data_IF_283866738020
#
_entry.id   IF_283866738020
#
_cell.length_a   1.000
_cell.length_b   1.000
_cell.length_c   1.000
_cell.angle_alpha   90.00
_cell.angle_beta   90.00
_cell.angle_gamma   90.00
#
_symmetry.space_group_name_H-M   'P 1'
#
loop_
_entity.id
_entity.type
_entity.pdbx_description
1 polymer ?
#
# COMPACT_ATOMS: atom_id res chain seq x y z
N UNK A 1 6.82 -25.01 -17.22
CA UNK A 1 6.56 -24.15 -18.01
C UNK A 1 5.50 -22.81 -16.58
N UNK A 2 6.49 -22.37 -15.79
CA UNK A 2 5.64 -21.49 -14.60
C UNK A 2 5.12 -19.98 -15.45
N UNK A 3 4.14 -19.92 -15.27
CA UNK A 3 3.12 -18.41 -14.59
C UNK A 3 3.83 -17.85 -14.20
N UNK A 4 4.64 -16.40 -14.93
CA UNK A 4 4.86 -15.54 -13.56
C UNK A 4 3.55 -14.45 -13.89
N UNK A 5 3.17 -14.53 -12.32
CA UNK A 5 1.88 -13.85 -11.64
C UNK A 5 2.30 -12.24 -12.14
N UNK A 6 1.15 -11.98 -13.00
CA UNK A 6 2.02 -10.32 -13.82
C UNK A 6 1.04 -9.25 -12.82
N UNK A 7 1.52 -8.59 -12.10
CA UNK A 7 0.78 -7.25 -11.39
C UNK A 7 0.89 -6.70 -12.43
N UNK A 8 -0.54 -5.93 -12.43
CA UNK A 8 -0.93 -4.79 -13.44
C UNK A 8 -1.04 -4.21 -12.33
N UNK A 9 -0.43 -3.41 -11.45
CA UNK A 9 -0.69 -1.85 -10.54
C UNK A 9 -0.71 -1.04 -12.06
N UNK A 10 -2.29 -0.66 -11.97
CA UNK A 10 -2.64 0.57 -12.93
C UNK A 10 -3.21 1.58 -11.94
N UNK A 11 -1.82 2.66 -11.88
CA UNK A 11 -1.68 3.86 -10.95
C UNK A 11 -2.37 4.80 -12.22
N UNK A 12 -3.76 4.88 -11.67
CA UNK A 12 -4.32 6.43 -12.29
C UNK A 12 -4.49 7.58 -11.41
N UNK A 13 -2.95 8.26 -11.74
CA UNK A 13 -2.91 9.32 -10.87
C UNK A 13 -3.52 10.67 -11.61
N UNK A 14 -4.16 11.54 -10.55
CA UNK A 14 -5.06 12.67 -10.77
C UNK A 14 -4.24 13.58 -10.00
N UNK A 15 -2.84 13.97 -10.51
CA UNK A 15 -2.18 15.20 -10.41
C UNK A 15 -3.17 16.66 -10.59
N UNK A 16 -3.12 17.92 -9.79
CA UNK A 16 -3.79 19.16 -10.22
C UNK A 16 -5.20 19.25 -9.43
N UNK A 17 -5.90 18.47 -9.15
CA UNK A 17 -7.86 19.33 -8.45
C UNK A 17 -7.46 20.12 -7.41
N UNK A 18 -7.18 21.24 -7.12
CA UNK A 18 -7.25 22.36 -6.37
C UNK A 18 -9.39 22.32 -6.48
N UNK A 19 -9.70 21.44 -5.38
CA UNK A 19 -10.92 22.17 -5.40
C UNK A 19 -11.23 23.55 -4.94
N UNK A 20 -10.68 25.13 -5.52
CA UNK A 20 -11.22 25.70 -4.53
C UNK A 20 -12.80 26.08 -4.07
N UNK A 21 -12.97 25.66 -2.88
CA UNK A 21 -14.22 26.13 -2.38
C UNK A 21 -13.97 27.83 -2.21
N UNK A 22 -13.99 28.67 -3.18
CA UNK A 22 -14.35 29.97 -3.16
C UNK A 22 -14.11 30.68 -4.01
N UNK A 23 -14.84 31.68 -4.67
CA UNK A 23 -14.80 32.64 -5.11
C UNK A 23 -13.40 32.67 -6.04
N UNK A 24 -13.01 32.68 -7.09
CA UNK A 24 -12.04 33.03 -7.73
C UNK A 24 -11.46 34.43 -7.86
N UNK A 25 -10.90 35.32 -7.58
CA UNK A 25 -10.55 36.73 -8.33
C UNK A 25 -10.31 36.52 -9.84
N UNK A 26 -11.23 37.43 -10.24
CA UNK A 26 -10.65 38.03 -11.80
C UNK A 26 -9.90 38.07 -12.07
N UNK A 27 -9.67 36.69 -12.82
CA UNK A 27 -8.31 36.27 -13.67
C UNK A 27 -7.89 37.14 -14.79
N UNK A 28 -6.89 37.86 -14.48
CA UNK A 28 -6.34 38.29 -15.49
C UNK A 28 -6.31 38.57 -16.80
N UNK A 29 -6.48 39.17 -17.86
CA UNK A 29 -7.27 38.97 -19.51
C UNK A 29 -5.65 38.45 -20.28
N UNK A 30 -4.38 38.60 -19.24
CA UNK A 30 -2.98 38.08 -19.65
C UNK A 30 -2.24 37.16 -19.02
N UNK A 31 -3.27 36.48 -18.29
CA UNK A 31 -2.99 34.89 -17.27
C UNK A 31 -2.54 33.96 -18.25
N UNK A 32 -1.39 33.51 -18.28
CA UNK A 32 -1.49 32.75 -19.33
C UNK A 32 -2.21 31.21 -18.37
N UNK A 33 -2.82 30.55 -19.19
CA UNK A 33 -3.98 29.65 -18.49
C UNK A 33 -3.03 28.60 -18.27
N UNK A 34 -3.39 27.99 -16.92
CA UNK A 34 -1.74 26.94 -16.35
C UNK A 34 -1.50 25.90 -17.28
N UNK A 35 -0.75 25.63 -17.72
CA UNK A 35 -0.41 24.46 -18.39
C UNK A 35 -1.31 23.56 -17.72
N UNK A 36 -1.85 22.73 -18.85
CA UNK A 36 -2.85 21.43 -18.02
C UNK A 36 -1.94 20.13 -17.27
N UNK A 37 -3.10 20.15 -16.43
CA UNK A 37 -1.96 18.77 -15.86
C UNK A 37 -1.86 17.47 -16.63
N UNK A 38 -0.28 17.44 -16.50
CA UNK A 38 0.01 16.30 -17.28
C UNK A 38 0.06 15.20 -16.46
N UNK A 39 -0.97 14.50 -17.02
CA UNK A 39 -1.00 12.53 -16.41
C UNK A 39 -0.54 11.76 -16.77
N UNK A 40 0.24 11.25 -15.80
CA UNK A 40 1.15 9.91 -16.18
C UNK A 40 0.28 8.53 -16.22
N UNK A 41 0.79 7.69 -16.68
CA UNK A 41 0.73 6.22 -16.37
C UNK A 41 1.85 5.92 -16.17
N UNK A 42 2.38 4.42 -14.68
CA UNK A 42 3.29 4.08 -14.59
C UNK A 42 3.04 2.19 -14.51
N UNK A 43 3.46 1.44 -14.85
CA UNK A 43 3.65 -0.53 -15.15
C UNK A 43 5.08 -0.74 -14.68
N UNK A 44 5.19 -1.62 -14.40
CA UNK A 44 6.22 -3.22 -14.56
C UNK A 44 5.73 -3.71 -15.65
N UNK A 45 6.29 -3.84 -16.34
CA UNK A 45 6.56 -5.03 -17.10
C UNK A 45 7.24 -6.59 -16.84
N UNK A 46 6.35 -7.58 -18.14
CA UNK A 46 6.94 -9.03 -17.43
C UNK A 46 8.26 -9.06 -17.52
N UNK A 47 9.28 -8.28 -18.21
CA UNK A 47 10.41 -8.19 -17.69
C UNK A 47 11.57 -7.30 -16.51
N UNK A 48 10.56 -6.72 -16.05
CA UNK A 48 10.49 -6.12 -14.73
C UNK A 48 11.16 -5.01 -15.21
N UNK A 49 10.76 -4.40 -16.25
CA UNK A 49 11.00 -2.38 -16.83
C UNK A 49 10.09 -1.55 -16.41
N UNK A 50 9.79 -0.63 -14.90
CA UNK A 50 9.27 0.37 -14.42
C UNK A 50 9.28 1.35 -15.65
N UNK A 51 8.04 1.42 -16.48
CA UNK A 51 8.00 1.83 -17.46
C UNK A 51 7.04 2.96 -16.98
N UNK A 52 7.24 4.68 -17.34
CA UNK A 52 6.11 5.58 -17.45
C UNK A 52 6.01 5.79 -18.94
N UNK A 53 4.50 6.85 -18.60
CA UNK A 53 4.04 7.07 -20.27
C UNK A 53 2.96 8.26 -19.23
N UNK A 54 2.41 9.22 -20.57
CA UNK A 54 1.82 10.02 -20.42
C UNK A 54 0.09 8.89 -20.58
N UNK A 55 -0.88 9.59 -19.92
CA UNK A 55 -1.97 8.79 -19.58
C UNK A 55 -2.66 8.16 -21.20
N UNK A 56 -2.36 9.25 -22.48
CA UNK A 56 -2.74 8.64 -23.87
C UNK A 56 -1.60 7.33 -24.19
N UNK A 57 -0.69 7.17 -23.39
CA UNK A 57 0.59 5.99 -23.57
C UNK A 57 1.34 6.71 -24.48
N UNK A 58 1.58 8.12 -24.90
CA UNK A 58 2.63 8.77 -25.33
C UNK A 58 3.65 8.79 -24.50
N UNK A 59 4.71 8.82 -25.10
CA UNK A 59 6.56 9.17 -24.35
C UNK A 59 6.85 8.12 -23.77
N UNK A 60 6.74 7.07 -24.09
CA UNK A 60 7.00 5.80 -22.94
C UNK A 60 8.53 5.95 -23.23
N UNK A 61 8.52 5.46 -21.45
CA UNK A 61 10.13 5.56 -21.09
C UNK A 61 10.05 4.33 -19.46
N UNK A 62 11.37 3.30 -20.03
CA UNK A 62 11.95 2.75 -18.38
C UNK A 62 12.31 3.95 -17.79
N UNK A 63 12.07 3.79 -16.55
CA UNK A 63 12.71 4.78 -15.60
C UNK A 63 13.59 3.56 -14.43
N UNK A 64 12.86 2.82 -14.37
CA UNK A 64 13.87 1.17 -13.50
C UNK A 64 13.87 0.31 -14.31
N UNK A 65 14.86 -0.61 -14.10
CA UNK A 65 14.87 -1.80 -14.46
C UNK A 65 15.15 -3.04 -13.33
N UNK A 66 14.95 -4.35 -13.92
CA UNK A 66 15.36 -5.21 -12.75
C UNK A 66 14.04 -5.23 -11.64
N UNK A 67 13.07 -4.10 -11.55
CA UNK A 67 11.84 -4.25 -10.73
C UNK A 67 11.16 -5.47 -10.71
N UNK A 68 10.67 -5.65 -9.49
CA UNK A 68 9.76 -6.98 -9.56
C UNK A 68 8.49 -6.62 -8.21
N UNK A 69 8.68 -5.37 -7.56
CA UNK A 69 7.72 -4.95 -6.67
C UNK A 69 8.10 -3.23 -7.01
N UNK A 70 6.44 -2.68 -6.59
CA UNK A 70 6.48 -1.09 -6.81
C UNK A 70 5.22 -0.61 -6.06
N UNK A 71 5.61 0.39 -5.40
CA UNK A 71 4.24 0.78 -4.84
C UNK A 71 4.00 2.19 -5.45
N UNK A 72 3.15 2.96 -5.32
CA UNK A 72 3.46 4.69 -5.80
C UNK A 72 3.24 5.55 -4.65
N UNK A 73 3.57 6.48 -4.61
CA UNK A 73 3.09 7.73 -3.71
C UNK A 73 1.45 7.89 -3.54
N UNK A 74 1.16 8.84 -2.55
CA UNK A 74 -0.21 8.96 -2.76
C UNK A 74 -0.58 10.08 -3.88
N UNK A 75 -0.02 11.15 -3.97
CA UNK A 75 0.50 11.92 -5.44
C UNK A 75 0.45 11.65 -6.60
N UNK A 76 1.16 10.46 -6.75
CA UNK A 76 1.53 9.58 -8.09
C UNK A 76 2.65 10.09 -8.51
N UNK A 77 3.15 10.55 -8.00
CA UNK A 77 4.82 11.63 -8.55
C UNK A 77 5.78 10.39 -8.45
N UNK A 78 6.06 9.73 -7.91
CA UNK A 78 6.77 8.70 -7.39
C UNK A 78 6.35 7.44 -6.80
N UNK A 79 7.42 6.58 -7.39
CA UNK A 79 7.40 5.13 -7.19
C UNK A 79 8.32 4.46 -6.29
N UNK A 80 8.12 3.70 -4.70
CA UNK A 80 8.93 3.03 -4.30
C UNK A 80 9.05 1.53 -5.44
N UNK A 81 10.26 1.11 -5.43
CA UNK A 81 10.17 -0.26 -6.16
C UNK A 81 11.22 -0.99 -5.72
N UNK A 82 11.28 -2.37 -5.59
CA UNK A 82 12.44 -3.34 -5.31
C UNK A 82 12.85 -3.80 -6.60
N UNK A 83 14.21 -4.11 -6.30
CA UNK A 83 15.03 -4.41 -7.53
C UNK A 83 15.80 -5.94 -6.83
N UNK A 84 16.37 -6.52 -7.52
CA UNK A 84 16.62 -8.41 -7.24
C UNK A 84 18.44 -7.88 -6.86
N UNK A 85 19.36 -7.20 -8.29
CA UNK A 85 20.23 -7.16 -8.09
C UNK A 85 20.68 -6.03 -7.30
N UNK A 86 19.81 -4.81 -7.18
CA UNK A 86 20.07 -3.50 -6.29
C UNK A 86 19.74 -3.39 -5.17
N UNK A 87 18.29 -3.86 -5.07
CA UNK A 87 17.59 -3.88 -3.59
C UNK A 87 16.33 -2.43 -3.61
N UNK A 88 16.14 -2.41 -2.61
CA UNK A 88 15.06 -1.06 -2.45
C UNK A 88 15.46 0.31 -3.21
N UNK A 89 14.76 1.10 -4.20
CA UNK A 89 14.97 2.29 -4.53
C UNK A 89 13.89 3.33 -4.57
N UNK A 90 13.83 4.41 -5.12
CA UNK A 90 12.72 5.07 -5.62
C UNK A 90 12.82 6.34 -6.34
N UNK A 91 12.06 6.76 -7.99
CA UNK A 91 12.04 7.28 -8.47
C UNK A 91 10.89 8.46 -8.87
N UNK A 92 11.06 9.51 -9.14
CA UNK A 92 10.39 10.93 -9.58
C UNK A 92 9.85 10.58 -11.07
N UNK A 93 8.73 10.54 -11.14
CA UNK A 93 8.18 9.39 -12.80
C UNK A 93 8.27 11.32 -13.59
N UNK A 94 8.47 12.08 -13.24
CA UNK A 94 8.93 13.66 -13.97
C UNK A 94 9.77 13.64 -14.09
N UNK A 95 10.82 14.17 -13.19
CA UNK A 95 12.43 14.25 -13.28
C UNK A 95 12.94 12.84 -13.82
N UNK A 96 13.02 11.96 -13.14
CA UNK A 96 13.46 11.09 -13.39
C UNK A 96 14.57 10.75 -12.09
N UNK A 97 14.66 11.81 -11.50
CA UNK A 97 15.07 11.40 -10.06
C UNK A 97 14.93 10.26 -9.05
N UNK A 98 16.13 9.50 -9.57
CA UNK A 98 16.02 8.50 -8.33
C UNK A 98 16.92 8.53 -7.30
N UNK A 99 16.65 7.49 -6.18
CA UNK A 99 17.61 7.63 -5.42
C UNK A 99 17.64 6.33 -4.47
N UNK A 100 18.44 5.33 -3.98
CA UNK A 100 18.68 4.14 -3.35
C UNK A 100 18.42 4.48 -1.92
N UNK A 101 17.39 3.18 -1.68
CA UNK A 101 16.79 3.35 -0.31
C UNK A 101 17.62 2.35 0.32
N UNK A 102 17.62 1.18 0.52
CA UNK A 102 18.29 -0.09 0.67
C UNK A 102 19.22 -1.16 -0.40
N UNK A 103 19.99 -1.40 0.02
CA UNK A 103 21.08 -2.58 -0.49
C UNK A 103 20.20 -3.87 -0.49
N UNK A 104 20.36 -4.88 -1.61
CA UNK A 104 19.60 -5.76 -2.25
C UNK A 104 20.06 -7.19 -0.80
N UNK A 105 18.88 -7.65 -0.49
CA UNK A 105 18.65 -8.66 0.91
C UNK A 105 18.27 -10.30 0.21
N UNK A 106 18.98 -11.31 0.04
CA UNK A 106 19.23 -12.28 0.05
C UNK A 106 17.86 -13.05 0.18
N UNK A 107 17.62 -13.16 1.02
CA UNK A 107 16.47 -13.86 2.29
C UNK A 107 15.39 -13.89 1.82
N UNK A 108 14.46 -12.98 1.64
CA UNK A 108 12.92 -12.55 2.30
C UNK A 108 12.51 -12.45 0.61
N UNK A 109 11.11 -13.63 0.50
CA UNK A 109 10.78 -13.80 -0.56
C UNK A 109 9.40 -12.77 -0.93
N UNK A 110 9.37 -11.99 -0.22
CA UNK A 110 8.10 -11.11 0.25
C UNK A 110 8.91 -9.92 0.59
N UNK A 111 8.76 -8.74 -0.45
CA UNK A 111 9.34 -7.35 -0.57
C UNK A 111 8.10 -6.60 -0.12
N UNK A 112 7.22 -6.25 0.57
CA UNK A 112 6.05 -5.22 0.46
C UNK A 112 6.81 -3.99 1.16
N UNK A 113 6.93 -3.10 0.22
CA UNK A 113 7.16 -1.64 0.52
C UNK A 113 6.10 -0.92 0.14
N UNK A 114 5.87 0.22 0.70
CA UNK A 114 4.96 1.24 0.62
C UNK A 114 5.54 2.67 1.20
N UNK A 115 5.71 4.02 0.12
CA UNK A 115 5.55 5.28 0.50
C UNK A 115 4.56 6.07 0.98
N UNK A 116 4.81 6.76 2.29
CA UNK A 116 4.14 7.94 2.99
C UNK A 116 3.56 8.81 2.03
N UNK A 117 2.26 8.57 2.24
CA UNK A 117 1.65 10.02 1.83
C UNK A 117 2.17 11.29 1.30
N UNK A 118 3.28 11.96 2.29
CA UNK A 118 3.88 12.61 1.78
C UNK A 118 4.87 12.93 1.13
N UNK A 119 5.12 11.67 0.55
CA UNK A 119 6.65 11.13 -0.43
C UNK A 119 7.83 10.94 0.61
N UNK A 120 7.89 11.53 2.02
CA UNK A 120 9.15 11.82 2.55
C UNK A 120 9.57 10.28 2.69
N UNK A 121 8.67 9.09 3.25
CA UNK A 121 9.40 8.02 3.47
C UNK A 121 9.25 6.68 3.37
N UNK A 122 9.57 5.95 2.80
CA UNK A 122 9.08 4.65 2.35
C UNK A 122 9.89 3.66 3.48
N UNK A 123 8.84 2.90 3.80
CA UNK A 123 8.77 1.52 4.70
C UNK A 123 9.17 -0.01 3.66
N UNK A 124 9.81 -0.48 3.97
CA UNK A 124 9.94 -1.89 3.62
C UNK A 124 10.32 -2.91 4.15
N UNK A 125 10.41 -4.51 3.80
CA UNK A 125 10.37 -5.57 5.04
C UNK A 125 12.09 -6.03 4.63
N UNK A 126 12.35 -6.28 5.74
CA UNK A 126 14.03 -6.62 5.81
C UNK A 126 13.87 -7.76 6.82
N UNK A 127 14.85 -8.80 6.44
CA UNK A 127 14.67 -10.17 7.47
C UNK A 127 13.59 -10.21 8.49
N UNK A 128 12.18 -10.01 8.17
CA UNK A 128 10.55 -10.29 8.72
C UNK A 128 10.62 -8.82 9.44
N UNK A 129 10.96 -7.79 9.25
CA UNK A 129 10.82 -6.64 10.28
C UNK A 129 10.49 -5.42 9.22
N UNK A 130 9.99 -4.21 9.91
CA UNK A 130 9.65 -3.06 8.87
C UNK A 130 10.67 -2.09 9.50
N UNK A 131 11.61 -1.90 8.35
CA UNK A 131 12.43 -0.26 8.30
C UNK A 131 11.69 0.50 7.81
N UNK A 132 11.79 1.53 7.82
CA UNK A 132 11.35 2.97 7.54
C UNK A 132 12.76 3.95 7.25
N UNK A 133 12.72 3.96 5.88
CA UNK A 133 13.81 4.56 5.46
C UNK A 133 13.15 6.44 5.04
N UNK A 134 13.82 7.42 5.43
CA UNK A 134 13.86 9.15 5.31
C UNK A 134 14.78 9.58 4.65
N UNK A 135 14.93 10.59 3.74
CA UNK A 135 16.27 11.20 2.94
C UNK A 135 16.81 11.44 4.10
N UNK A 136 18.17 11.46 4.04
CA UNK A 136 18.81 12.15 4.89
C UNK A 136 19.48 12.24 6.62
N UNK A 137 18.81 10.48 6.48
CA UNK A 137 18.62 10.21 8.17
C UNK A 137 18.69 8.46 7.75
N UNK A 138 18.92 8.44 9.19
CA UNK A 138 19.28 6.81 9.53
C UNK A 138 17.99 6.42 9.44
N UNK A 139 17.93 4.49 8.67
CA UNK A 139 17.21 4.35 8.56
C UNK A 139 16.37 3.39 10.12
N UNK A 140 15.53 3.99 10.61
CA UNK A 140 14.52 3.19 11.81
C UNK A 140 14.34 1.56 11.30
N UNK A 141 14.34 0.35 12.76
CA UNK A 141 13.64 -0.80 12.43
C UNK A 141 12.31 -0.83 13.48
N UNK A 142 11.35 -0.79 12.85
CA UNK A 142 10.44 -1.14 14.08
C UNK A 142 10.32 -1.62 14.69
N UNK A 143 10.19 -1.45 16.44
CA UNK A 143 10.10 -2.21 17.47
C UNK A 143 8.95 -3.09 17.63
N UNK A 144 8.62 -4.87 18.28
CA UNK A 144 7.52 -4.86 17.97
C UNK A 144 7.21 -6.25 17.09
N UNK A 145 7.07 -5.58 16.07
CA UNK A 145 6.35 -7.38 15.12
C UNK A 145 7.19 -7.50 14.46
N UNK A 146 6.98 -8.66 14.01
CA UNK A 146 8.40 -9.86 14.08
C UNK A 146 7.14 -10.65 12.23
N UNK A 147 8.09 -10.99 11.57
CA UNK A 147 7.58 -12.03 10.41
C UNK A 147 6.33 -10.82 9.53
N UNK A 148 6.90 -9.47 9.43
CA UNK A 148 6.03 -8.47 9.06
C UNK A 148 5.54 -8.78 7.70
N UNK A 149 4.21 -8.36 7.59
CA UNK A 149 4.02 -7.99 5.55
C UNK A 149 3.23 -7.02 5.46
N UNK A 150 2.70 -6.53 4.36
CA UNK A 150 1.76 -5.42 3.80
C UNK A 150 2.47 -4.02 4.92
N UNK A 151 3.03 -3.51 4.73
CA UNK A 151 2.94 -1.93 5.45
C UNK A 151 2.11 -0.77 4.70
N UNK A 152 1.48 -0.32 5.14
CA UNK A 152 0.50 0.47 4.74
C UNK A 152 0.82 1.64 5.49
N UNK A 153 1.17 3.24 5.49
CA UNK A 153 0.85 4.26 5.43
C UNK A 153 -0.66 4.66 5.90
N UNK A 154 -0.96 5.45 6.57
CA UNK A 154 -1.84 6.50 7.28
C UNK A 154 -1.91 7.94 6.42
N UNK A 155 -3.22 8.04 5.92
CA UNK A 155 -3.19 9.33 5.23
C UNK A 155 -2.57 10.42 5.62
N UNK A 156 -2.53 10.32 7.04
CA UNK A 156 -2.50 11.65 8.04
C UNK A 156 -0.33 11.48 7.35
N UNK A 157 0.25 10.41 7.07
CA UNK A 157 1.69 10.16 6.58
C UNK A 157 2.32 10.29 8.10
N UNK A 158 2.16 10.16 9.58
CA UNK A 158 2.58 9.69 10.30
C UNK A 158 2.21 8.61 11.39
N UNK A 159 1.43 7.41 10.96
CA UNK A 159 1.07 6.68 11.35
C UNK A 159 1.34 5.34 10.11
N UNK A 160 1.82 3.86 10.61
CA UNK A 160 1.90 2.95 9.80
C UNK A 160 1.31 1.63 10.34
N UNK A 161 0.29 0.77 9.59
CA UNK A 161 0.00 -0.25 10.10
C UNK A 161 0.63 -1.29 9.04
N UNK A 162 0.89 -2.67 10.03
CA UNK A 162 1.97 -3.50 9.54
C UNK A 162 0.96 -4.62 9.65
N UNK A 163 0.86 -5.83 8.56
CA UNK A 163 0.30 -7.54 9.18
C UNK A 163 1.92 -8.14 9.94
N UNK A 164 1.37 -9.11 10.12
CA UNK A 164 2.11 -10.13 10.29
C UNK A 164 1.90 -11.90 9.93
N UNK A 165 2.73 -12.44 10.09
CA UNK A 165 2.17 -13.62 10.22
C UNK A 165 3.12 -14.94 10.67
N UNK A 166 2.17 -15.71 11.43
CA UNK A 166 2.21 -16.95 12.58
C UNK A 166 3.77 -16.76 12.64
N UNK A 167 4.05 -17.76 13.26
CA UNK A 167 5.53 -18.06 13.97
C UNK A 167 5.87 -19.27 13.17
N UNK A 168 6.86 -19.67 12.54
CA UNK A 168 7.11 -21.02 11.83
C UNK A 168 6.40 -21.87 12.85
N UNK A 169 6.76 -21.86 14.13
CA UNK A 169 6.64 -23.11 15.30
C UNK A 169 5.28 -22.73 16.03
N UNK A 170 4.23 -21.70 15.47
CA UNK A 170 2.65 -21.89 16.04
C UNK A 170 1.51 -22.18 15.04
N UNK A 171 1.38 -23.66 15.26
CA UNK A 171 0.83 -24.12 14.29
C UNK A 171 -0.46 -23.06 14.16
N UNK A 172 -0.93 -22.70 15.49
CA UNK A 172 -2.27 -22.86 15.75
C UNK A 172 -2.03 -21.14 16.53
N UNK A 173 -1.40 -20.16 15.89
CA UNK A 173 -1.62 -18.91 16.01
C UNK A 173 -0.95 -18.27 14.98
N UNK A 174 -2.47 -17.37 14.69
CA UNK A 174 -2.33 -16.19 13.25
C UNK A 174 -1.40 -15.31 13.37
N UNK A 175 -1.21 -14.45 12.15
CA UNK A 175 -0.72 -12.91 11.99
C UNK A 175 -1.57 -12.22 12.44
N UNK A 176 -0.84 -11.25 12.81
CA UNK A 176 -1.62 -9.75 13.81
C UNK A 176 -1.64 -8.51 13.16
N UNK A 177 -2.16 -7.33 13.33
CA UNK A 177 -2.11 -6.14 12.92
C UNK A 177 -1.16 -5.32 13.80
N UNK A 178 -0.14 -4.61 13.29
CA UNK A 178 0.44 -3.73 14.01
C UNK A 178 0.67 -1.91 13.80
N UNK A 179 0.18 -1.39 14.44
CA UNK A 179 0.35 0.06 14.13
C UNK A 179 1.70 0.68 14.97
N UNK A 180 2.21 1.48 14.11
CA UNK A 180 3.43 2.47 14.67
C UNK A 180 3.33 4.17 14.63
N UNK A 181 3.74 4.90 15.72
CA UNK A 181 3.08 6.45 15.07
C UNK A 181 4.04 7.08 14.96
N UNK A 182 5.13 6.54 14.61
CA UNK A 182 6.43 7.36 14.44
C UNK A 182 7.74 7.43 15.62
N UNK A 183 7.00 7.10 16.49
CA UNK A 183 7.93 7.17 18.48
C UNK A 183 7.75 5.60 18.43
N UNK A 184 8.63 5.11 19.41
CA UNK A 184 8.99 3.89 20.25
C UNK A 184 8.38 2.43 19.72
N UNK A 185 7.66 1.68 20.05
CA UNK A 185 7.17 0.35 19.71
C UNK A 185 6.18 0.38 18.89
N UNK A 186 5.93 -0.31 17.99
CA UNK A 186 4.36 -0.79 17.28
C UNK A 186 3.49 -1.42 18.54
N UNK A 187 2.00 -0.71 18.77
CA UNK A 187 1.20 -1.26 19.20
C UNK A 187 0.19 -2.21 18.31
N UNK A 188 -0.23 -3.46 19.22
CA UNK A 188 -0.89 -4.36 18.34
C UNK A 188 -2.60 -4.11 18.74
N UNK A 189 -3.13 -3.66 17.53
CA UNK A 189 -4.22 -2.86 17.22
C UNK A 189 -5.23 -4.43 17.05
N UNK A 190 -4.42 -5.32 16.24
CA UNK A 190 -5.71 -6.87 16.16
C UNK A 190 -4.14 -7.76 16.59
N UNK A 191 -5.17 -8.58 17.72
CA UNK A 191 -4.55 -9.83 17.97
C UNK A 191 -4.64 -11.07 16.92
N UNK A 192 -3.33 -11.85 16.92
CA UNK A 192 -4.10 -12.92 16.60
C UNK A 192 -5.02 -13.95 16.97
N UNK A 193 -5.68 -14.44 15.73
CA UNK A 193 -6.43 -15.45 16.18
C UNK A 193 -6.33 -17.03 16.06
N UNK A 194 -6.44 -17.74 16.91
CA UNK A 194 -6.15 -19.27 17.32
C UNK A 194 -7.25 -20.02 16.30
N UNK A 195 -7.07 -19.65 14.97
CA UNK A 195 -8.51 -20.16 14.16
C UNK A 195 -7.12 -21.22 13.26
N UNK A 196 -6.07 -21.01 13.09
CA UNK A 196 -4.91 -22.16 12.35
C UNK A 196 -5.14 -21.85 10.75
N UNK A 197 -3.74 -20.87 10.00
CA UNK A 197 -3.52 -20.69 9.48
C UNK A 197 -3.62 -19.25 8.29
N UNK A 198 -3.75 -18.23 9.15
CA UNK A 198 -4.01 -17.03 8.41
C UNK A 198 -2.85 -16.52 8.85
N UNK A 199 -2.36 -15.73 7.56
CA UNK A 199 -1.64 -14.63 6.89
C UNK A 199 -2.15 -13.55 6.96
N UNK A 200 -1.74 -12.04 7.41
CA UNK A 200 -2.10 -10.70 6.71
C UNK A 200 -1.63 -10.73 5.02
N UNK A 201 -2.61 -10.23 3.97
CA UNK A 201 -2.61 -10.40 3.19
C UNK A 201 -2.47 -8.85 2.49
N UNK A 202 -3.31 -8.19 2.81
CA UNK A 202 -3.31 -6.50 2.63
C UNK A 202 -4.02 -5.77 3.81
N UNK A 203 -3.31 -4.99 4.42
CA UNK A 203 -3.73 -3.72 5.04
C UNK A 203 -4.20 -2.31 4.40
N UNK A 204 -5.32 -1.85 4.21
CA UNK A 204 -5.83 -0.53 3.85
C UNK A 204 -6.17 0.16 4.88
N UNK A 205 -5.91 1.56 5.01
CA UNK A 205 -6.56 2.60 5.71
C UNK A 205 -7.42 2.92 4.83
N UNK A 206 -8.80 3.73 5.95
CA UNK A 206 -9.78 4.47 5.48
C UNK A 206 -9.15 6.07 5.16
N UNK A 207 -9.25 6.63 4.07
CA UNK A 207 -9.16 8.09 3.96
C UNK A 207 -9.16 8.98 4.52
N UNK A 208 -10.16 9.23 5.87
CA UNK A 208 -9.72 9.58 7.36
C UNK A 208 -8.87 9.09 7.74
N UNK A 209 -8.15 8.12 7.70
CA UNK A 209 -7.24 7.55 8.66
C UNK A 209 -7.85 6.96 10.25
N UNK A 210 -9.22 6.92 9.89
CA UNK A 210 -9.88 6.49 11.40
C UNK A 210 -9.91 4.46 11.34
N UNK A 211 -10.01 4.21 9.80
CA UNK A 211 -10.53 2.19 10.42
C UNK A 211 -9.10 1.72 9.19
N UNK A 212 -8.97 0.73 9.77
CA UNK A 212 -8.27 -0.41 9.23
C UNK A 212 -9.41 -1.46 8.18
N UNK A 213 -8.89 -1.26 7.05
CA UNK A 213 -9.70 -3.20 6.52
C UNK A 213 -8.02 -3.80 6.34
N UNK A 214 -8.33 -5.37 6.43
CA UNK A 214 -7.55 -6.26 6.25
C UNK A 214 -8.09 -7.49 5.68
N UNK A 215 -7.21 -8.15 5.08
CA UNK A 215 -7.87 -9.31 4.33
C UNK A 215 -6.36 -10.47 4.75
N UNK A 216 -7.24 -11.58 5.37
CA UNK A 216 -6.29 -12.40 5.54
C UNK A 216 -5.91 -14.09 4.59
N UNK A 217 -5.54 -14.55 4.58
CA UNK A 217 -5.82 -16.25 3.56
C UNK A 217 -5.53 -17.10 5.28
N UNK A 218 -7.20 -17.73 5.47
CA UNK A 218 -7.14 -18.88 6.08
C UNK A 218 -7.11 -20.16 5.30
N UNK A 219 -6.59 -21.35 5.84
CA UNK A 219 -6.36 -22.48 5.22
C UNK A 219 -7.89 -23.32 4.23
N UNK A 220 -9.12 -22.58 4.62
CA UNK A 220 -10.70 -23.29 4.38
C UNK A 220 -10.85 -22.01 3.56
N UNK A 221 -10.35 -20.32 3.37
CA UNK A 221 -11.06 -19.45 2.58
C UNK A 221 -10.09 -18.26 2.81
N UNK A 222 -10.67 -16.97 2.60
CA UNK A 222 -10.09 -15.63 2.39
C UNK A 222 -11.18 -14.72 3.02
N UNK A 223 -10.73 -13.87 4.37
CA UNK A 223 -11.61 -13.28 5.07
C UNK A 223 -10.87 -12.29 5.35
N UNK A 224 -11.68 -11.27 6.02
CA UNK A 224 -11.49 -9.79 6.02
C UNK A 224 -11.88 -9.16 7.64
N UNK A 225 -10.83 -8.39 8.40
CA UNK A 225 -11.58 -7.85 9.68
C UNK A 225 -11.52 -6.03 9.30
N UNK A 226 -12.02 -5.94 9.89
CA UNK A 226 -12.24 -4.50 9.75
C UNK A 226 -12.48 -3.72 11.38
N UNK A 227 -11.60 -2.41 11.56
CA UNK A 227 -10.69 -2.23 12.89
C UNK A 227 -10.73 -0.79 13.08
N UNK A 228 -11.08 -0.14 14.19
CA UNK A 228 -10.62 1.18 14.26
C UNK A 228 -9.02 1.18 14.72
N UNK A 229 -8.42 2.69 13.76
CA UNK A 229 -7.15 2.37 14.15
C UNK A 229 -6.62 2.44 14.97
N UNK A 230 -7.60 2.85 16.54
CA UNK A 230 -6.73 3.03 17.54
C UNK A 230 -7.19 1.48 18.60
N UNK A 231 -7.74 0.48 17.74
CA UNK A 231 -7.70 -1.15 18.20
C UNK A 231 -9.41 -1.41 18.83
N UNK A 232 -10.16 -0.35 18.79
CA UNK A 232 -11.05 -0.76 19.15
C UNK A 232 -12.38 -1.10 18.00
N UNK A 233 -13.56 -1.21 18.38
CA UNK A 233 -14.34 -2.17 17.87
C UNK A 233 -14.30 -2.68 16.27
N UNK A 234 -12.92 -4.06 16.67
CA UNK A 234 -12.93 -5.04 16.17
C UNK A 234 -13.99 -6.06 15.04
N UNK A 235 -14.17 -5.71 14.05
CA UNK A 235 -15.19 -6.47 13.21
C UNK A 235 -14.63 -7.52 12.47
N UNK A 236 -14.76 -8.70 13.30
CA UNK A 236 -13.84 -9.81 13.07
C UNK A 236 -15.06 -10.66 11.31
N UNK A 237 -13.73 -11.20 10.45
CA UNK A 237 -14.57 -11.99 9.16
C UNK A 237 -15.71 -11.09 9.16
N UNK A 238 -15.53 -9.43 8.88
CA UNK A 238 -16.64 -8.74 8.43
C UNK A 238 -16.97 -8.36 6.83
N UNK A 239 -15.58 -8.18 5.92
CA UNK A 239 -15.32 -8.05 4.49
C UNK A 239 -14.92 -9.21 4.51
N UNK A 240 -14.81 -9.50 2.90
CA UNK A 240 -14.71 -10.65 2.00
C UNK A 240 -13.11 -10.27 2.11
N UNK A 241 -12.13 -10.82 1.12
CA UNK A 241 -10.65 -10.56 1.42
C UNK A 241 -10.56 -10.29 0.41
N UNK A 242 -11.10 -9.44 -0.70
CA UNK A 242 -10.42 -8.54 -1.61
C UNK A 242 -10.93 -8.78 -2.85
N UNK A 243 -10.17 -7.80 -3.77
CA UNK A 243 -9.36 -6.42 -3.56
C UNK A 243 -10.08 -6.23 -3.01
N UNK A 244 -9.82 -5.38 -1.37
CA UNK A 244 -10.89 -4.58 -1.06
C UNK A 244 -10.33 -2.64 -1.63
N UNK A 245 -11.46 -2.34 -1.46
CA UNK A 245 -10.93 -0.74 -1.72
C UNK A 245 -12.22 0.12 -1.02
N UNK A 246 -11.34 1.10 -0.35
CA UNK A 246 -11.67 2.18 0.24
C UNK A 246 -12.43 3.09 -0.29
N UNK A 247 -14.02 3.58 -0.12
CA UNK A 247 -14.19 4.38 -1.03
C UNK A 247 -14.28 5.98 -0.44
N UNK A 248 -13.84 6.91 -1.71
CA UNK A 248 -13.33 7.95 -1.19
C UNK A 248 -13.28 9.27 -0.07
N UNK A 249 -14.86 8.74 0.32
CA UNK A 249 -15.76 9.39 1.27
C UNK A 249 -15.45 8.70 2.82
N UNK A 250 -14.43 7.92 2.56
CA UNK A 250 -14.59 6.68 4.32
C UNK A 250 -15.66 6.22 4.23
N UNK A 251 -17.12 6.01 3.79
CA UNK A 251 -18.44 5.58 4.12
C UNK A 251 -18.26 4.15 4.00
N UNK A 252 -17.81 3.32 3.18
CA UNK A 252 -17.81 1.98 3.01
C UNK A 252 -16.95 1.43 1.96
N UNK A 253 -16.33 0.02 1.68
CA UNK A 253 -15.74 -0.46 1.25
C UNK A 253 -15.96 -1.49 -0.52
N UNK A 254 -14.98 -1.50 -1.38
CA UNK A 254 -15.66 -2.44 -2.35
C UNK A 254 -15.09 -3.72 -2.07
N UNK A 255 -15.92 -4.89 -1.63
CA UNK A 255 -15.50 -6.03 -1.30
C UNK A 255 -15.81 -7.14 -1.80
N UNK A 256 -14.88 -8.20 -2.18
CA UNK A 256 -15.15 -9.47 -3.01
C UNK A 256 -15.14 -10.72 -1.66
N UNK A 257 -16.39 -11.21 -1.61
CA UNK A 257 -16.62 -12.11 -0.48
C UNK A 257 -16.62 -13.67 -1.50
N UNK A 258 -16.04 -14.26 -1.13
CA UNK A 258 -16.18 -15.66 -1.54
C UNK A 258 -17.74 -16.86 -1.35
N UNK A 259 -18.18 -16.91 -2.50
CA UNK A 259 -20.08 -17.79 -2.19
C UNK A 259 -19.98 -19.18 -2.12
N UNK A 260 -18.89 -20.30 -2.35
CA UNK A 260 -18.89 -21.52 -2.74
C UNK A 260 -17.93 -21.40 -4.22
N UNK A 261 -17.31 -22.56 -3.96
CA UNK A 261 -16.85 -23.12 -5.59
C UNK A 261 -16.15 -22.44 -6.23
N UNK A 262 -15.34 -22.04 -5.41
CA UNK A 262 -14.32 -20.97 -6.53
C UNK A 262 -15.12 -19.53 -6.68
N UNK A 263 -16.32 -19.46 -6.80
CA UNK A 263 -17.17 -18.06 -7.17
C UNK A 263 -16.64 -17.35 -6.05
N UNK A 264 -16.65 -15.99 -6.72
CA UNK A 264 -16.90 -14.70 -5.25
C UNK A 264 -17.96 -13.71 -5.98
N UNK A 265 -18.67 -13.06 -5.26
CA UNK A 265 -19.26 -11.73 -4.85
C UNK A 265 -18.84 -10.73 -4.91
N UNK A 266 -18.95 -9.75 -5.95
CA UNK A 266 -18.35 -8.36 -5.36
C UNK A 266 -19.30 -7.55 -4.89
N UNK A 267 -19.61 -6.59 -4.07
CA UNK A 267 -20.44 -5.80 -3.47
C UNK A 267 -19.44 -4.55 -2.44
N UNK A 268 -20.58 -3.83 -2.30
CA UNK A 268 -20.45 -2.79 -1.09
C UNK A 268 -20.79 -3.12 0.16
N UNK A 269 -19.57 -2.55 1.10
CA UNK A 269 -20.16 -2.80 2.15
C UNK A 269 -19.70 -1.09 3.13
N UNK A 270 -21.10 -1.17 3.51
CA UNK A 270 -21.20 0.58 4.20
C UNK A 270 -20.75 0.89 5.51
N UNK A 271 -20.20 1.50 6.14
CA UNK A 271 -20.03 1.38 7.79
C UNK A 271 -21.08 1.64 8.25
N UNK A 272 -21.73 2.36 8.00
CA UNK A 272 -23.06 2.54 8.96
C UNK A 272 -24.85 2.03 7.93
N UNK A 273 -25.39 1.30 8.46
CA UNK A 273 -26.50 0.89 7.84
C UNK A 273 -27.25 1.90 7.99
N UNK A 274 -28.14 2.42 6.99
CA UNK A 274 -29.17 2.89 7.16
C UNK A 274 -30.31 2.24 7.53
#
# INVERSE_FOLDING_TARGET
>A
MGGRLICVLAVLVLTGCRLSQGNAPPVAPDAEAPAPARYHLAWVTPDGELVRADVDFADPRTVAEGVYEAAPSADGARVAYADSEEGVGWVNLLSGETERVAAPHTRDPWQHLAISPDGQRVAYISMGRVKVWTRGRETITIEGPRFCTSPAWAPDSTRLAVGTMAKKDAEDEDGGIWVWSGDGAAEHVVPAIKDGWGCTQQVMWSPDGEWLATARGAGDGWTGDLVKSDGSEIRRDAIGAGPIQWRPDSSGLLVSVHIEAGAFRTGYYDLVAD
#
